data_IF_825311438832
#
_entry.id   IF_825311438832
#
_cell.length_a   1.000
_cell.length_b   1.000
_cell.length_c   1.000
_cell.angle_alpha   90.00
_cell.angle_beta   90.00
_cell.angle_gamma   90.00
#
_symmetry.space_group_name_H-M   'P 1'
#
loop_
_entity.id
_entity.type
_entity.pdbx_description
1 polymer ?
#
# COMPACT_ATOMS: atom_id res chain seq x y z
N UNK A 1 6.61 -11.24 -30.47
CA UNK A 1 7.56 -10.66 -29.43
C UNK A 1 6.80 -10.87 -28.04
N UNK A 2 7.47 -11.65 -27.19
CA UNK A 2 6.92 -12.35 -25.61
C UNK A 2 6.83 -10.34 -24.94
N UNK A 3 6.21 -9.82 -25.06
CA UNK A 3 5.97 -8.81 -24.05
C UNK A 3 6.08 -9.02 -22.34
N UNK A 4 6.89 -9.36 -21.98
CA UNK A 4 6.82 -9.69 -20.51
C UNK A 4 5.44 -9.37 -19.42
N UNK A 5 4.18 -9.46 -20.02
CA UNK A 5 3.10 -8.87 -19.19
C UNK A 5 2.92 -9.06 -17.82
N UNK A 6 4.27 -9.14 -17.06
CA UNK A 6 4.37 -9.03 -15.71
C UNK A 6 4.01 -7.70 -15.18
N UNK A 7 3.47 -8.20 -14.03
CA UNK A 7 2.80 -6.56 -13.22
C UNK A 7 3.59 -6.76 -11.76
N UNK A 8 4.92 -5.57 -11.85
CA UNK A 8 5.69 -5.59 -11.05
C UNK A 8 5.19 -4.82 -9.77
N UNK A 9 4.91 -5.80 -8.27
CA UNK A 9 4.20 -5.29 -7.44
C UNK A 9 5.15 -4.85 -6.10
N UNK A 10 4.71 -4.02 -5.42
CA UNK A 10 5.44 -4.43 -3.76
C UNK A 10 4.26 -4.42 -2.56
N UNK A 11 4.48 -5.25 -2.45
CA UNK A 11 4.24 -5.43 -0.31
C UNK A 11 4.29 -4.35 0.27
N UNK A 12 3.36 -3.53 0.45
CA UNK A 12 3.70 -2.73 1.51
C UNK A 12 3.72 -3.06 3.00
N UNK A 13 3.33 -4.42 3.41
CA UNK A 13 3.12 -5.46 4.29
C UNK A 13 4.90 -6.05 5.03
N UNK A 14 4.92 -5.54 6.23
CA UNK A 14 5.98 -6.25 6.98
C UNK A 14 5.97 -7.60 6.97
N UNK A 15 4.88 -8.46 6.78
CA UNK A 15 4.00 -9.87 7.27
C UNK A 15 4.14 -10.19 5.46
N UNK A 16 4.10 -12.01 4.88
CA UNK A 16 3.81 -12.21 3.62
C UNK A 16 2.42 -12.19 3.74
N UNK A 17 2.23 -11.97 2.46
CA UNK A 17 0.92 -11.41 1.93
C UNK A 17 0.66 -12.62 0.61
N UNK A 18 -0.26 -13.82 1.28
CA UNK A 18 -1.21 -14.99 0.50
C UNK A 18 -2.42 -14.51 0.06
N UNK A 19 -2.40 -15.30 -1.21
CA UNK A 19 -3.70 -15.23 -1.60
C UNK A 19 -4.06 -16.70 -2.93
N UNK A 20 -5.16 -16.73 -3.66
CA UNK A 20 -5.24 -18.19 -4.29
C UNK A 20 -5.20 -17.33 -5.63
N UNK A 21 -4.53 -17.72 -6.70
CA UNK A 21 -4.56 -17.75 -7.81
C UNK A 21 -6.54 -17.43 -8.19
N UNK A 22 -6.58 -16.70 -9.22
CA UNK A 22 -7.73 -16.27 -10.12
C UNK A 22 -7.67 -16.88 -11.32
N UNK A 23 -6.46 -16.62 -12.07
CA UNK A 23 -6.28 -16.71 -13.44
C UNK A 23 -4.97 -18.10 -13.57
N UNK A 24 -5.17 -19.18 -12.61
CA UNK A 24 -4.83 -20.45 -12.69
C UNK A 24 -4.85 -20.81 -11.38
N UNK A 25 -3.64 -21.79 -11.25
CA UNK A 25 -3.73 -22.95 -9.90
C UNK A 25 -2.76 -22.91 -8.96
N UNK A 26 -3.05 -22.97 -7.64
CA UNK A 26 -1.96 -22.72 -6.73
C UNK A 26 -2.23 -21.28 -6.26
N UNK A 27 -1.59 -21.31 -4.66
CA UNK A 27 -1.39 -20.18 -3.69
C UNK A 27 -0.33 -19.14 -4.31
N UNK A 28 -0.06 -18.03 -4.28
CA UNK A 28 0.64 -16.44 -4.58
C UNK A 28 0.79 -16.60 -2.85
N UNK A 29 2.38 -16.58 -2.67
CA UNK A 29 2.84 -16.00 -1.61
C UNK A 29 3.71 -14.50 -1.95
N UNK A 30 3.52 -13.22 -1.56
CA UNK A 30 4.64 -12.49 -1.39
C UNK A 30 5.41 -12.05 -0.68
N UNK A 31 6.29 -11.96 -0.66
CA UNK A 31 7.40 -11.96 0.80
C UNK A 31 7.50 -10.51 1.49
N UNK A 32 7.02 -10.27 2.62
CA UNK A 32 7.43 -9.45 3.27
C UNK A 32 8.38 -8.34 2.83
N UNK A 33 7.21 -7.00 2.82
CA UNK A 33 8.28 -5.63 1.80
C UNK A 33 8.99 -5.89 1.07
N UNK A 34 8.93 -7.25 -0.34
CA UNK A 34 9.07 -7.30 -1.36
C UNK A 34 8.69 -6.11 -2.09
N UNK A 35 10.16 -6.07 -3.28
CA UNK A 35 10.15 -5.05 -4.48
C UNK A 35 9.93 -5.36 -5.55
N UNK A 36 9.71 -4.74 -6.19
CA UNK A 36 9.46 -5.33 -7.98
C UNK A 36 9.21 -6.54 -8.07
N UNK A 37 8.18 -7.19 -7.28
CA UNK A 37 7.84 -8.83 -7.66
C UNK A 37 7.30 -8.95 -8.79
N UNK A 38 7.72 -10.02 -9.77
CA UNK A 38 7.72 -9.91 -10.65
C UNK A 38 6.76 -11.12 -11.35
N UNK A 39 6.16 -12.03 -10.39
CA UNK A 39 5.54 -13.20 -10.53
C UNK A 39 4.10 -13.48 -10.50
N UNK A 40 3.55 -12.17 -10.80
CA UNK A 40 2.03 -11.93 -11.28
C UNK A 40 2.05 -11.67 -12.94
N UNK A 41 1.22 -12.02 -13.43
CA UNK A 41 0.84 -11.49 -14.91
C UNK A 41 -0.19 -10.60 -14.40
N UNK A 42 -0.52 -9.86 -15.85
CA UNK A 42 -1.42 -9.35 -15.86
C UNK A 42 -2.87 -9.61 -15.73
N UNK A 43 -3.25 -10.83 -16.41
CA UNK A 43 -4.66 -10.87 -16.07
C UNK A 43 -4.96 -12.16 -15.19
N UNK A 44 -3.70 -11.83 -14.18
CA UNK A 44 -3.88 -12.73 -12.71
C UNK A 44 -4.08 -11.50 -11.26
N UNK A 45 -3.76 -10.49 -12.04
CA UNK A 45 -3.59 -8.78 -11.23
C UNK A 45 -5.16 -8.68 -11.25
N UNK A 46 -5.51 -8.50 -12.50
CA UNK A 46 -6.75 -8.35 -13.08
C UNK A 46 -7.85 -8.95 -12.72
N UNK A 47 -7.87 -10.50 -12.76
CA UNK A 47 -8.84 -11.03 -11.85
C UNK A 47 -8.97 -10.63 -10.19
N UNK A 48 -8.23 -10.86 -9.52
CA UNK A 48 -7.40 -9.93 -8.63
C UNK A 48 -9.07 -9.09 -8.02
N UNK A 49 -8.67 -7.95 -8.96
CA UNK A 49 -9.24 -6.60 -8.89
C UNK A 49 -9.92 -6.97 -9.02
N UNK A 50 -11.28 -8.03 -9.96
CA UNK A 50 -12.21 -7.71 -10.55
C UNK A 50 -13.13 -8.76 -9.68
N UNK A 51 -12.41 -9.53 -8.60
CA UNK A 51 -12.96 -10.35 -7.36
C UNK A 51 -12.69 -9.23 -6.37
N UNK A 52 -12.20 -8.54 -6.45
CA UNK A 52 -12.81 -7.28 -5.33
C UNK A 52 -11.41 -7.95 -4.18
N UNK A 53 -10.44 -8.58 -4.66
CA UNK A 53 -9.43 -8.51 -3.63
C UNK A 53 -8.90 -7.33 -2.97
N UNK A 54 -9.23 -7.06 -1.78
CA UNK A 54 -8.53 -5.59 -1.02
C UNK A 54 -7.39 -5.74 -0.72
N UNK A 55 -6.51 -6.71 -1.15
CA UNK A 55 -5.20 -6.43 -1.44
C UNK A 55 -4.42 -5.95 -2.43
N UNK A 56 -5.45 -5.85 -3.29
CA UNK A 56 -5.17 -5.29 -4.36
C UNK A 56 -5.97 -3.66 -4.98
N UNK A 57 -7.24 -3.66 -4.17
CA UNK A 57 -8.35 -2.57 -4.30
C UNK A 57 -8.56 -1.71 -3.13
N UNK A 58 -7.72 -1.84 -2.18
CA UNK A 58 -8.01 -1.39 -1.23
C UNK A 58 -9.41 -1.21 -0.28
N UNK A 59 -9.72 -0.50 0.40
CA UNK A 59 -10.93 -0.03 0.81
C UNK A 59 -12.19 0.61 -0.39
N UNK A 60 -11.75 1.57 -1.25
CA UNK A 60 -12.75 2.22 -2.28
C UNK A 60 -12.34 1.42 -3.60
N UNK A 61 -12.04 0.65 -3.91
CA UNK A 61 -12.12 -0.69 -4.99
C UNK A 61 -11.13 -0.06 -5.60
N UNK A 62 -10.23 1.21 -5.64
CA UNK A 62 -9.89 2.07 -6.74
C UNK A 62 -8.37 1.52 -6.49
N UNK A 63 -8.14 0.84 -5.65
CA UNK A 63 -6.76 0.99 -4.76
C UNK A 63 -6.21 1.54 -4.17
N UNK A 64 -7.00 2.44 -3.34
CA UNK A 64 -6.52 3.27 -2.02
C UNK A 64 -6.50 2.50 -1.02
N UNK A 65 -5.75 2.82 0.16
CA UNK A 65 -5.05 2.09 1.08
C UNK A 65 -4.78 0.08 0.31
N UNK A 66 -4.64 -0.06 -0.33
CA UNK A 66 -4.16 -1.35 -0.70
C UNK A 66 -3.13 -1.48 0.03
N UNK A 67 -2.50 -3.13 -0.35
CA UNK A 67 -1.65 -3.69 0.72
C UNK A 67 -0.72 -3.55 -0.30
N UNK A 68 -0.94 -4.12 -1.83
CA UNK A 68 -0.11 -4.46 -3.02
C UNK A 68 -0.15 -2.80 -3.82
N UNK A 69 0.90 -2.88 -3.91
CA UNK A 69 1.04 -1.92 -4.59
C UNK A 69 1.52 -2.23 -6.16
N UNK A 70 1.30 -1.99 -7.27
CA UNK A 70 1.49 -2.02 -8.88
C UNK A 70 2.72 -0.86 -8.75
N UNK A 71 3.49 -1.39 -8.93
CA UNK A 71 4.96 -0.34 -9.51
C UNK A 71 4.71 0.86 -10.45
N UNK A 72 4.29 0.16 -12.18
CA UNK A 72 3.97 0.88 -13.07
C UNK A 72 2.35 1.44 -13.41
N UNK A 73 2.39 2.78 -12.97
CA UNK A 73 0.95 3.53 -13.03
C UNK A 73 0.01 3.37 -14.13
N UNK A 74 1.07 3.58 -15.28
CA UNK A 74 0.11 3.24 -16.49
C UNK A 74 -0.58 1.48 -16.37
N UNK A 75 0.25 0.71 -16.25
CA UNK A 75 -0.50 -0.50 -16.12
C UNK A 75 -1.62 -0.89 -15.02
N UNK A 76 -1.53 0.27 -13.97
CA UNK A 76 -1.82 0.09 -12.79
C UNK A 76 -3.43 0.69 -13.76
N UNK A 77 -3.60 1.67 -14.25
CA UNK A 77 -5.00 2.59 -14.48
C UNK A 77 -5.75 1.55 -15.80
N UNK A 78 -5.17 1.01 -16.56
CA UNK A 78 -5.41 -0.37 -17.40
C UNK A 78 -6.07 -1.39 -17.10
N UNK A 79 -5.66 -2.23 -15.60
CA UNK A 79 -5.89 -2.94 -14.53
C UNK A 79 -7.28 -2.23 -14.11
N UNK A 80 -7.57 -0.80 -13.51
CA UNK A 80 -8.27 -0.43 -12.98
C UNK A 80 -9.30 0.10 -13.58
N UNK A 81 -9.05 0.17 -15.47
CA UNK A 81 -10.30 0.68 -16.37
C UNK A 81 -9.87 2.16 -16.40
N UNK A 82 -9.13 2.97 -15.75
CA UNK A 82 -8.65 4.17 -15.41
C UNK A 82 -8.34 4.64 -16.96
N UNK A 83 -7.53 4.11 -17.70
CA UNK A 83 -6.91 4.84 -18.89
C UNK A 83 -7.40 6.16 -19.45
N UNK A 84 -8.85 6.60 -19.64
CA UNK A 84 -9.03 7.75 -20.09
C UNK A 84 -9.81 8.55 -18.65
N UNK A 85 -9.01 8.46 -17.70
CA UNK A 85 -9.59 9.31 -16.43
C UNK A 85 -8.56 9.85 -15.81
N UNK A 86 -8.16 10.91 -15.26
CA UNK A 86 -7.29 12.09 -14.69
C UNK A 86 -7.54 11.32 -13.18
N UNK A 87 -6.69 10.28 -12.63
CA UNK A 87 -6.69 10.31 -11.47
C UNK A 87 -5.97 10.50 -10.91
N UNK A 88 -5.65 11.05 -9.53
CA UNK A 88 -4.18 11.24 -8.28
C UNK A 88 -4.12 9.51 -8.18
N UNK A 89 -2.52 9.92 -7.83
CA UNK A 89 -1.65 8.76 -7.12
C UNK A 89 -2.62 8.22 -6.16
N UNK A 90 -2.69 6.79 -5.65
CA UNK A 90 -3.71 5.98 -4.80
C UNK A 90 -3.09 6.30 -3.82
N UNK A 91 -3.69 6.63 -2.64
CA UNK A 91 -3.54 6.58 -1.21
C UNK A 91 -2.34 5.67 -0.40
N UNK A 92 -1.26 5.15 -0.61
CA UNK A 92 -0.81 4.51 -0.14
C UNK A 92 0.28 4.91 0.79
N UNK A 93 0.06 3.74 2.25
CA UNK A 93 1.18 3.96 2.61
C UNK A 93 2.64 2.76 2.14
N UNK A 94 3.19 4.06 2.21
CA UNK A 94 4.87 3.48 2.22
C UNK A 94 5.98 4.43 2.94
N UNK A 95 6.60 4.37 2.80
CA UNK A 95 8.55 4.84 3.33
C UNK A 95 8.34 6.11 2.75
N UNK A 96 8.11 6.68 1.74
CA UNK A 96 8.21 8.21 1.37
C UNK A 96 7.12 8.98 1.51
N UNK A 97 5.76 8.43 1.79
CA UNK A 97 4.60 9.39 2.32
C UNK A 97 4.39 9.28 3.88
N UNK A 98 5.56 8.39 4.37
CA UNK A 98 5.93 8.31 5.97
C UNK A 98 6.82 9.58 6.26
N UNK A 99 8.05 9.34 5.10
CA UNK A 99 8.98 10.18 5.42
C UNK A 99 8.29 11.69 5.09
N UNK A 100 7.43 12.30 4.53
CA UNK A 100 7.21 13.38 4.06
C UNK A 100 6.20 13.72 4.71
N UNK A 101 5.67 12.97 5.77
CA UNK A 101 4.28 12.77 7.15
C UNK A 101 5.20 13.33 8.43
N UNK A 102 6.46 12.81 8.36
CA UNK A 102 7.02 13.03 9.60
C UNK A 102 8.20 14.87 9.22
N UNK A 103 8.42 14.94 7.98
CA UNK A 103 8.61 16.28 7.63
C UNK A 103 7.30 17.53 8.16
N UNK A 104 6.20 16.98 8.45
CA UNK A 104 5.45 18.47 8.82
C UNK A 104 5.46 18.42 10.12
N UNK A 105 5.61 20.24 10.06
CA UNK A 105 6.34 20.47 11.10
C UNK A 105 5.41 21.30 12.39
N UNK A 106 4.19 21.27 11.82
CA UNK A 106 2.35 21.55 12.74
C UNK A 106 1.76 20.62 12.70
N UNK A 107 1.43 20.14 14.53
CA UNK A 107 1.13 19.47 14.94
C UNK A 107 -0.75 19.12 14.29
N UNK A 108 -1.45 19.96 14.03
CA UNK A 108 -2.74 20.04 13.30
C UNK A 108 -2.12 19.59 11.95
N UNK A 109 -1.65 19.63 11.11
CA UNK A 109 -1.67 19.34 9.83
C UNK A 109 -0.98 17.99 9.89
N UNK A 110 -0.02 17.64 10.74
CA UNK A 110 0.49 16.35 10.77
C UNK A 110 -0.89 15.26 11.30
N UNK A 111 -1.27 15.69 12.33
CA UNK A 111 -2.57 14.41 12.57
C UNK A 111 -3.71 14.46 11.84
N UNK A 112 -4.33 15.58 10.97
CA UNK A 112 -4.91 15.46 9.98
C UNK A 112 -4.31 14.08 8.77
N UNK A 113 -3.33 14.95 8.22
CA UNK A 113 -2.41 14.23 7.32
C UNK A 113 -2.59 12.56 7.72
N UNK A 114 -1.67 12.30 9.00
CA UNK A 114 -1.96 10.90 9.57
C UNK A 114 -2.94 10.29 9.43
N UNK A 115 -4.25 10.90 9.37
CA UNK A 115 -6.14 10.03 9.82
C UNK A 115 -6.08 10.12 8.21
N UNK A 116 -5.63 11.03 7.58
CA UNK A 116 -6.31 10.59 5.83
C UNK A 116 -5.28 9.60 4.98
N UNK A 117 -4.17 9.32 5.74
CA UNK A 117 -3.12 8.22 5.10
C UNK A 117 -3.15 7.03 5.92
N UNK A 118 -3.85 6.95 6.83
CA UNK A 118 -3.94 5.76 7.91
C UNK A 118 -5.31 5.63 8.35
N UNK A 119 -6.34 4.69 7.45
CA UNK A 119 -7.42 4.17 7.45
C UNK A 119 -7.80 2.78 7.58
N UNK A 120 -6.94 1.89 7.41
CA UNK A 120 -6.58 0.72 7.02
C UNK A 120 -6.31 0.40 8.31
N UNK A 121 -6.73 -1.07 9.21
CA UNK A 121 -5.79 -1.73 10.47
C UNK A 121 -4.32 -2.09 9.90
N UNK A 122 -4.39 -2.41 8.79
CA UNK A 122 -2.88 -2.97 7.88
C UNK A 122 -1.86 -1.69 8.03
N UNK A 123 -2.52 -0.58 7.54
CA UNK A 123 -1.72 0.63 7.49
C UNK A 123 -1.62 0.94 9.11
N UNK A 124 -2.28 0.90 9.67
CA UNK A 124 -1.97 1.39 11.48
C UNK A 124 -0.87 -0.05 11.86
N UNK A 125 -0.49 -0.78 11.94
CA UNK A 125 0.04 -1.94 12.40
C UNK A 125 1.58 -1.05 11.11
N UNK A 126 1.47 -1.30 10.18
CA UNK A 126 2.71 -0.96 9.83
C UNK A 126 3.61 0.76 10.06
N UNK A 127 2.60 1.60 10.11
CA UNK A 127 2.78 2.79 10.57
C UNK A 127 3.84 2.86 11.19
N UNK A 128 4.09 2.22 12.71
CA UNK A 128 5.34 2.22 13.24
C UNK A 128 6.06 1.67 13.05
N UNK A 129 6.62 0.97 12.19
CA UNK A 129 7.56 0.36 11.70
C UNK A 129 8.12 1.41 10.30
N UNK A 130 7.58 1.23 9.46
CA UNK A 130 7.92 2.38 8.55
C UNK A 130 8.16 4.01 9.21
N UNK A 131 7.77 4.42 10.00
CA UNK A 131 8.14 5.56 10.88
C UNK A 131 9.59 5.24 11.45
N UNK A 132 9.62 4.02 11.91
CA UNK A 132 11.01 3.95 13.00
C UNK A 132 12.18 3.87 11.85
N UNK A 133 11.77 3.27 9.97
CA UNK A 133 12.65 2.89 9.39
C UNK A 133 12.80 4.57 8.09
N UNK A 134 11.56 5.22 8.90
CA UNK A 134 12.23 7.04 8.29
C UNK A 134 13.26 7.67 9.23
N UNK A 135 13.49 7.20 10.39
CA UNK A 135 14.35 7.69 11.52
C UNK A 135 13.35 8.89 12.20
N UNK A 136 12.38 7.99 12.76
CA UNK A 136 11.12 8.43 14.13
C UNK A 136 12.23 9.09 15.03
N UNK A 137 13.43 8.14 15.05
CA UNK A 137 13.76 8.64 16.86
C UNK A 137 14.41 9.90 16.95
N UNK A 138 14.58 10.62 15.30
CA UNK A 138 15.21 12.01 15.31
C UNK A 138 14.54 13.23 15.16
N UNK A 139 12.62 12.72 14.75
CA UNK A 139 11.48 13.51 15.23
C UNK A 139 11.08 13.92 16.59
N UNK A 140 10.22 14.88 16.53
CA UNK A 140 9.61 15.33 17.56
C UNK A 140 8.68 14.36 18.51
N UNK A 141 9.04 14.16 19.76
CA UNK A 141 8.27 13.13 20.44
C UNK A 141 6.47 13.05 20.43
N UNK A 142 5.85 14.15 19.83
CA UNK A 142 4.62 14.12 20.02
C UNK A 142 4.29 13.62 18.89
N UNK A 143 5.39 13.64 17.83
CA UNK A 143 4.80 12.53 16.03
C UNK A 143 4.64 11.56 16.60
N UNK A 144 6.06 11.01 17.44
CA UNK A 144 5.57 9.46 17.70
C UNK A 144 4.69 8.93 18.90
N UNK A 145 5.01 10.06 19.56
CA UNK A 145 3.12 9.57 20.22
C UNK A 145 2.04 9.37 19.51
N UNK A 146 1.49 10.36 18.97
CA UNK A 146 0.48 10.44 17.46
C UNK A 146 0.78 9.40 16.80
N UNK A 147 1.86 8.81 16.44
CA UNK A 147 1.99 7.49 15.51
C UNK A 147 1.34 6.22 15.92
N UNK A 148 2.22 5.93 17.87
CA UNK A 148 1.81 4.63 18.49
C UNK A 148 0.39 4.92 19.02
N UNK A 149 -0.23 6.16 19.41
CA UNK A 149 -1.50 6.07 19.71
C UNK A 149 -2.26 5.81 18.13
N UNK A 150 -2.35 6.37 16.98
CA UNK A 150 -2.77 5.71 16.07
C UNK A 150 -2.62 4.48 16.29
N UNK A 151 -1.69 3.33 16.27
CA UNK A 151 -1.35 2.12 15.81
C UNK A 151 -2.34 1.27 16.89
N UNK A 152 -2.12 1.87 17.95
CA UNK A 152 -2.68 1.12 19.55
C UNK A 152 -4.34 1.02 19.17
N UNK A 153 -4.99 1.65 18.30
CA UNK A 153 -6.44 2.05 17.75
C UNK A 153 -6.72 1.02 16.55
N UNK A 154 -5.20 -0.39 16.44
CA UNK A 154 -5.78 -1.00 14.93
C UNK A 154 -6.59 -2.52 15.95
N UNK A 155 -7.39 -2.97 15.36
CA UNK A 155 -8.17 -4.09 15.77
C UNK A 155 -6.95 -5.54 15.57
N UNK A 156 -7.36 -6.03 16.44
CA UNK A 156 -6.40 -7.15 16.47
C UNK A 156 -6.57 -7.93 15.48
#
# INVERSE_FOLDING_TARGET
MATNNNVLVNNLCAWPLSFWRKAGQGDVEIPANAKNWPLLSFEEVQAQIQTGNRMFTGTDGMGNHARIQIVNDEQRKQLFGLESVETDAPALLNLDAVKALLNIRTKAKFNEQLKAMVTTDAEKKMLVELAQQAGSDDVEAWKVDALRALAETAAV
#
